data_IF_209977684866
#
_entry.id   IF_209977684866
#
_cell.length_a   1.000
_cell.length_b   1.000
_cell.length_c   1.000
_cell.angle_alpha   90.00
_cell.angle_beta   90.00
_cell.angle_gamma   90.00
#
_symmetry.space_group_name_H-M   'P 1'
#
loop_
_entity.id
_entity.type
_entity.pdbx_description
1 polymer ?
#
# COMPACT_ATOMS: atom_id res chain seq x y z
N UNK A 1 2.65 -39.24 -1.07
CA UNK A 1 4.16 -39.00 -2.09
C UNK A 1 4.90 -38.06 -1.73
N UNK A 2 6.23 -38.34 -1.94
CA UNK A 2 7.03 -36.83 -1.35
C UNK A 2 7.18 -35.73 -2.25
N UNK A 3 6.21 -35.56 -3.25
CA UNK A 3 6.07 -34.30 -3.83
C UNK A 3 4.76 -33.83 -4.03
N UNK A 4 3.81 -34.46 -2.78
CA UNK A 4 2.21 -33.47 -3.07
C UNK A 4 2.23 -33.16 -1.38
N UNK A 5 2.06 -32.14 -1.05
CA UNK A 5 1.24 -31.33 0.11
C UNK A 5 0.00 -31.50 -0.14
N UNK A 6 -0.77 -31.86 1.13
CA UNK A 6 -1.99 -31.59 1.45
C UNK A 6 -2.59 -30.44 2.26
N UNK A 7 -3.56 -29.56 2.12
CA UNK A 7 -3.72 -28.89 3.13
C UNK A 7 -4.97 -29.26 3.44
N UNK A 8 -5.62 -28.68 4.63
CA UNK A 8 -7.12 -29.31 4.92
C UNK A 8 -7.54 -28.01 5.68
N UNK A 9 -8.19 -27.29 4.91
CA UNK A 9 -8.74 -25.95 5.12
C UNK A 9 -9.97 -26.58 5.95
N UNK A 10 -10.19 -25.13 7.20
CA UNK A 10 -11.28 -25.29 8.66
C UNK A 10 -12.58 -24.82 7.92
N UNK A 11 -12.77 -24.09 6.45
CA UNK A 11 -13.36 -23.26 5.81
C UNK A 11 -13.20 -23.14 4.56
N UNK A 12 -14.05 -23.48 3.12
CA UNK A 12 -13.45 -22.88 2.00
C UNK A 12 -13.03 -21.42 2.07
N UNK A 13 -12.29 -21.28 1.19
CA UNK A 13 -11.32 -20.05 0.77
C UNK A 13 -11.28 -19.78 -0.44
N UNK A 14 -11.74 -19.13 -0.98
CA UNK A 14 -11.94 -19.06 -2.67
C UNK A 14 -10.62 -18.21 -3.15
N UNK A 15 -9.47 -17.90 -2.17
CA UNK A 15 -8.33 -17.09 -2.50
C UNK A 15 -7.29 -17.82 -2.33
N UNK A 16 -7.93 -19.26 -1.77
CA UNK A 16 -6.37 -20.01 -1.10
C UNK A 16 -4.95 -19.82 -1.87
N UNK A 17 -5.42 -20.36 -3.31
CA UNK A 17 -3.79 -20.42 -4.03
C UNK A 17 -2.90 -19.00 -3.67
N UNK A 18 -3.82 -17.54 -3.42
CA UNK A 18 -3.12 -16.00 -3.51
C UNK A 18 -2.37 -16.42 -2.04
N UNK A 19 -3.07 -17.06 -1.05
CA UNK A 19 -2.58 -17.32 0.28
C UNK A 19 -0.99 -17.76 0.10
N UNK A 20 -0.90 -18.75 -0.24
CA UNK A 20 0.07 -19.65 -0.56
C UNK A 20 1.52 -19.02 -1.24
N UNK A 21 1.17 -17.80 -1.92
CA UNK A 21 2.53 -16.81 -1.85
C UNK A 21 3.03 -15.99 -0.66
N UNK A 22 2.22 -15.90 0.08
CA UNK A 22 3.04 -14.88 1.34
C UNK A 22 3.85 -15.75 1.84
N UNK A 23 5.36 -15.47 1.87
CA UNK A 23 6.09 -16.03 2.81
C UNK A 23 6.03 -16.58 3.86
N UNK A 24 5.21 -16.32 4.75
CA UNK A 24 4.96 -17.07 6.21
C UNK A 24 4.67 -18.75 5.25
N UNK A 25 4.20 -18.90 4.19
CA UNK A 25 3.36 -19.91 4.39
C UNK A 25 4.98 -20.80 3.42
N UNK A 26 5.85 -19.67 3.12
CA UNK A 26 6.94 -20.60 1.99
C UNK A 26 7.87 -21.85 2.82
N UNK A 27 8.04 -22.95 2.47
CA UNK A 27 8.75 -24.53 2.85
C UNK A 27 10.22 -23.91 3.83
N UNK A 28 10.10 -24.22 4.77
CA UNK A 28 11.86 -24.21 5.71
C UNK A 28 11.94 -25.57 5.74
N UNK A 29 13.21 -25.36 5.48
CA UNK A 29 13.86 -26.99 5.56
C UNK A 29 14.52 -27.13 7.02
N UNK A 30 14.38 -27.91 7.97
CA UNK A 30 13.86 -27.87 9.53
C UNK A 30 15.48 -27.88 9.95
N UNK A 31 16.57 -29.14 8.94
CA UNK A 31 18.10 -29.84 9.51
C UNK A 31 18.64 -27.73 9.29
N UNK A 32 18.33 -27.45 7.77
CA UNK A 32 19.22 -26.19 7.96
C UNK A 32 18.65 -24.60 8.65
N UNK A 33 17.33 -24.81 9.23
CA UNK A 33 17.50 -23.77 9.95
C UNK A 33 17.92 -23.75 11.55
N UNK A 34 17.67 -25.45 12.12
CA UNK A 34 18.59 -25.91 12.80
C UNK A 34 19.75 -25.41 13.35
N UNK A 35 21.05 -25.56 11.84
CA UNK A 35 21.88 -25.61 11.98
C UNK A 35 22.33 -24.20 11.91
N UNK A 36 21.46 -23.00 11.60
CA UNK A 36 21.90 -21.68 11.82
C UNK A 36 21.75 -21.41 12.54
N UNK A 37 20.34 -21.53 13.44
CA UNK A 37 19.87 -21.14 14.74
C UNK A 37 19.71 -19.55 14.39
N UNK A 38 20.11 -18.62 15.13
CA UNK A 38 20.25 -17.00 14.94
C UNK A 38 20.26 -16.56 14.20
N UNK A 39 21.13 -17.38 13.28
CA UNK A 39 21.87 -16.32 12.09
C UNK A 39 20.53 -16.89 10.86
N UNK A 40 20.02 -17.66 10.87
CA UNK A 40 18.88 -17.72 10.11
C UNK A 40 18.30 -16.85 9.44
N UNK A 41 18.19 -16.30 8.20
CA UNK A 41 17.52 -15.14 7.98
C UNK A 41 18.20 -13.75 7.66
N UNK A 42 19.73 -13.65 8.54
CA UNK A 42 20.20 -12.94 8.29
C UNK A 42 20.52 -12.14 6.64
N UNK A 43 21.43 -11.03 6.31
CA UNK A 43 21.10 -10.19 5.27
C UNK A 43 22.63 -11.19 4.91
N UNK A 44 22.57 -12.50 4.34
CA UNK A 44 24.06 -13.06 3.95
C UNK A 44 23.95 -14.21 3.14
N UNK A 45 24.35 -14.53 2.31
CA UNK A 45 24.34 -15.17 1.31
C UNK A 45 23.83 -16.91 1.81
N UNK A 46 24.61 -17.24 2.76
CA UNK A 46 24.49 -18.40 3.42
C UNK A 46 23.50 -18.73 4.68
N UNK A 47 22.74 -17.38 4.58
CA UNK A 47 21.69 -17.61 5.90
C UNK A 47 20.55 -17.89 5.74
N UNK A 48 20.00 -18.33 4.70
CA UNK A 48 18.79 -19.55 3.78
C UNK A 48 19.32 -19.95 2.43
N UNK A 49 18.06 -21.45 2.34
CA UNK A 49 18.70 -22.13 1.40
C UNK A 49 17.06 -21.48 0.66
N UNK A 50 17.41 -21.18 -0.95
CA UNK A 50 17.34 -20.82 -1.52
C UNK A 50 16.08 -21.33 -3.27
N UNK A 51 15.20 -21.17 -2.88
CA UNK A 51 13.76 -22.03 -4.47
C UNK A 51 14.06 -21.57 -5.17
N UNK A 52 14.39 -20.15 -5.52
CA UNK A 52 13.74 -18.97 -6.25
C UNK A 52 15.19 -18.98 -7.25
N UNK A 53 14.59 -18.17 -8.44
CA UNK A 53 15.01 -17.85 -9.51
C UNK A 53 17.30 -16.98 -9.73
N UNK A 54 17.17 -16.42 -8.01
CA UNK A 54 18.33 -15.84 -8.06
C UNK A 54 18.41 -16.31 -6.55
N UNK A 55 19.60 -16.29 -6.27
CA UNK A 55 20.21 -16.05 -4.97
C UNK A 55 21.20 -14.73 -4.66
N UNK A 56 21.04 -14.53 -3.24
CA UNK A 56 21.85 -13.02 -2.73
C UNK A 56 23.10 -13.42 -2.75
N UNK A 57 24.22 -12.40 -3.64
CA UNK A 57 25.40 -12.27 -3.27
C UNK A 57 26.27 -11.80 -2.81
N UNK A 58 25.62 -10.60 -2.36
CA UNK A 58 25.38 -9.53 -1.49
C UNK A 58 24.89 -8.53 -0.78
N UNK A 59 25.29 -8.44 0.07
CA UNK A 59 24.25 -7.10 0.89
C UNK A 59 25.12 -6.29 1.68
N UNK A 60 24.98 -5.15 1.32
CA UNK A 60 26.06 -3.93 1.99
C UNK A 60 24.97 -2.83 2.01
N UNK A 61 24.70 -2.84 3.62
CA UNK A 61 23.80 -2.26 4.61
C UNK A 61 23.51 -0.28 3.65
N UNK A 62 22.91 0.42 3.60
CA UNK A 62 22.88 1.78 2.69
C UNK A 62 22.99 1.49 1.77
N UNK A 63 24.00 0.54 1.22
CA UNK A 63 24.34 1.01 -0.23
C UNK A 63 23.85 -0.21 -1.81
N UNK A 64 23.78 -1.13 -1.25
CA UNK A 64 23.21 -2.20 -2.28
C UNK A 64 23.19 -3.56 -1.91
N UNK A 65 22.20 -4.20 -2.88
CA UNK A 65 21.81 -5.72 -3.32
C UNK A 65 22.30 -6.20 -4.56
N UNK A 66 22.93 -6.94 -4.70
CA UNK A 66 23.43 -7.74 -5.56
C UNK A 66 22.89 -9.53 -5.49
N UNK A 67 22.16 -9.83 -6.54
CA UNK A 67 21.46 -10.73 -6.91
C UNK A 67 22.15 -11.52 -8.06
N UNK A 68 21.94 -12.73 -7.91
CA UNK A 68 22.93 -13.74 -9.20
C UNK A 68 21.88 -14.64 -9.65
N UNK A 69 21.98 -15.49 -10.77
CA UNK A 69 20.83 -16.36 -11.16
C UNK A 69 21.18 -17.61 -10.56
N UNK A 70 20.15 -18.34 -10.26
CA UNK A 70 20.22 -19.68 -9.07
C UNK A 70 20.37 -20.39 -10.74
N UNK A 71 21.32 -21.38 -10.48
CA UNK A 71 21.70 -22.45 -11.42
C UNK A 71 20.98 -23.61 -11.52
N UNK A 72 20.39 -23.69 -9.84
CA UNK A 72 19.90 -24.60 -9.59
C UNK A 72 17.89 -24.64 -9.65
N UNK A 73 17.74 -23.57 -9.87
CA UNK A 73 16.45 -23.17 -10.13
C UNK A 73 15.44 -24.19 -11.41
N UNK A 74 14.40 -24.97 -10.97
CA UNK A 74 13.53 -25.57 -11.66
C UNK A 74 13.33 -24.72 -12.76
N UNK A 75 13.36 -23.74 -13.65
CA UNK A 75 12.55 -22.87 -14.63
C UNK A 75 14.21 -22.02 -14.66
N UNK A 76 15.13 -22.38 -14.92
CA UNK A 76 16.46 -21.74 -15.33
C UNK A 76 16.43 -21.19 -16.37
N UNK A 77 16.08 -21.57 -17.26
CA UNK A 77 15.65 -21.46 -19.10
C UNK A 77 14.98 -20.44 -19.00
N UNK A 78 14.08 -20.03 -18.96
CA UNK A 78 13.46 -18.52 -18.28
C UNK A 78 13.55 -17.76 -17.84
N UNK A 79 15.04 -17.47 -16.91
CA UNK A 79 15.35 -16.90 -16.51
C UNK A 79 16.82 -16.12 -17.27
N UNK A 80 16.25 -15.23 -18.24
CA UNK A 80 17.46 -14.21 -19.07
C UNK A 80 18.29 -13.29 -18.16
N UNK A 81 17.95 -12.71 -17.27
CA UNK A 81 18.93 -11.62 -16.58
C UNK A 81 19.52 -12.68 -15.70
N UNK A 82 21.31 -12.22 -15.81
CA UNK A 82 22.54 -13.12 -15.04
C UNK A 82 22.49 -12.36 -13.69
N UNK A 83 21.96 -11.07 -13.94
CA UNK A 83 22.70 -10.22 -12.54
C UNK A 83 21.63 -9.27 -12.12
N UNK A 84 20.81 -9.28 -11.25
CA UNK A 84 19.96 -8.09 -10.46
C UNK A 84 21.15 -7.16 -9.56
N UNK A 85 21.22 -5.64 -9.94
CA UNK A 85 21.48 -4.89 -8.57
C UNK A 85 20.90 -3.50 -7.82
N UNK A 86 20.37 -3.86 -7.00
CA UNK A 86 19.60 -2.89 -6.26
C UNK A 86 20.80 -1.93 -5.59
N UNK A 87 20.29 -0.23 -5.93
CA UNK A 87 21.42 0.66 -5.33
C UNK A 87 20.41 0.92 -4.37
N UNK A 88 20.93 1.41 -3.42
CA UNK A 88 20.50 2.33 -2.21
C UNK A 88 19.88 3.74 -2.77
N UNK A 89 18.59 3.85 -2.16
CA UNK A 89 18.44 5.84 -2.63
C UNK A 89 17.59 5.97 -0.97
N UNK A 90 18.05 7.04 -0.62
CA UNK A 90 17.91 7.69 0.87
C UNK A 90 16.10 8.28 0.66
N UNK A 91 16.31 8.66 -0.68
CA UNK A 91 15.26 9.88 -1.20
C UNK A 91 15.43 11.12 -0.87
N UNK A 92 16.52 11.38 -0.65
CA UNK A 92 16.53 12.87 -0.45
C UNK A 92 17.30 13.99 -1.71
N UNK A 93 17.30 13.16 -2.37
CA UNK A 93 17.41 13.61 -4.00
C UNK A 93 16.18 12.89 -4.96
N UNK A 94 14.68 13.36 -5.46
CA UNK A 94 14.07 12.76 -6.30
C UNK A 94 14.21 12.38 -7.39
N UNK A 95 15.52 13.25 -8.34
CA UNK A 95 15.83 13.49 -9.39
C UNK A 95 16.91 12.10 -9.48
N UNK A 96 17.49 11.76 -8.20
CA UNK A 96 18.62 11.11 -8.60
C UNK A 96 18.76 9.63 -9.16
N UNK A 97 17.48 9.01 -9.28
CA UNK A 97 17.53 7.75 -10.42
C UNK A 97 17.33 8.02 -11.73
N UNK A 98 17.15 9.02 -12.37
CA UNK A 98 16.46 9.20 -13.63
C UNK A 98 17.40 9.56 -14.28
N UNK A 99 18.65 10.62 -13.33
CA UNK A 99 19.92 11.23 -14.14
C UNK A 99 21.09 9.79 -13.73
N UNK A 100 20.89 8.82 -13.03
CA UNK A 100 21.55 7.74 -13.08
C UNK A 100 20.58 6.32 -14.65
N UNK A 101 19.85 6.81 -14.62
CA UNK A 101 18.98 6.10 -15.49
C UNK A 101 19.38 6.59 -17.13
N UNK A 102 19.48 8.13 -17.10
CA UNK A 102 19.97 9.03 -18.13
C UNK A 102 21.55 8.82 -18.10
N UNK A 103 22.52 8.58 -17.14
CA UNK A 103 23.59 7.98 -17.55
C UNK A 103 24.08 6.67 -18.08
N UNK A 104 23.37 5.44 -17.97
CA UNK A 104 23.50 4.12 -18.24
C UNK A 104 23.61 3.52 -17.32
N UNK A 105 24.20 3.98 -15.97
CA UNK A 105 24.02 3.59 -14.62
C UNK A 105 22.86 2.49 -14.06
N UNK A 106 21.86 2.84 -14.41
CA UNK A 106 20.46 2.02 -14.12
C UNK A 106 19.95 1.62 -15.11
N UNK A 107 18.83 0.54 -15.41
CA UNK A 107 18.39 0.16 -16.01
C UNK A 107 17.03 0.39 -16.62
N UNK A 108 16.51 1.21 -15.34
CA UNK A 108 15.08 1.69 -14.74
C UNK A 108 15.11 2.62 -13.74
N UNK A 109 14.38 3.82 -13.48
CA UNK A 109 14.06 4.63 -12.69
C UNK A 109 12.99 4.62 -12.41
N UNK A 110 12.42 4.72 -11.18
CA UNK A 110 11.58 5.84 -10.39
C UNK A 110 11.56 6.99 -10.80
N UNK A 111 10.12 7.78 -11.06
CA UNK A 111 9.73 8.96 -11.30
C UNK A 111 9.26 9.37 -10.77
N UNK A 112 9.31 10.76 -9.85
CA UNK A 112 8.24 11.04 -8.58
C UNK A 112 7.30 12.10 -9.46
N UNK A 113 5.96 11.85 -9.51
CA UNK A 113 4.94 13.33 -10.18
C UNK A 113 5.20 14.39 -9.30
N UNK A 114 5.17 14.58 -8.31
CA UNK A 114 5.66 15.64 -7.48
C UNK A 114 7.04 16.68 -7.33
N UNK A 115 7.68 15.66 -8.57
CA UNK A 115 8.99 16.34 -8.83
C UNK A 115 8.61 17.67 -9.73
N UNK A 116 9.68 18.75 -9.26
CA UNK A 116 9.54 20.25 -9.66
C UNK A 116 10.35 19.51 -11.55
N UNK A 117 10.99 18.87 -11.61
CA UNK A 117 11.13 18.27 -13.20
C UNK A 117 10.25 17.36 -13.88
N UNK A 118 9.35 16.99 -13.05
CA UNK A 118 8.55 16.03 -14.11
C UNK A 118 7.79 16.26 -14.94
N UNK A 119 7.52 17.92 -15.18
CA UNK A 119 6.98 17.84 -16.84
C UNK A 119 8.18 17.80 -17.56
N UNK A 120 9.66 17.76 -17.26
CA UNK A 120 10.37 17.60 -18.81
C UNK A 120 10.68 16.35 -18.68
N UNK A 121 10.56 15.61 -17.75
CA UNK A 121 10.74 14.01 -17.49
C UNK A 121 9.67 13.30 -18.37
N UNK A 122 8.74 13.72 -18.17
CA UNK A 122 7.11 13.62 -18.90
C UNK A 122 7.20 13.62 -20.51
N UNK A 123 7.69 14.89 -20.99
CA UNK A 123 7.80 15.22 -22.58
C UNK A 123 9.01 14.58 -22.99
N UNK A 124 10.54 14.36 -22.10
CA UNK A 124 11.47 13.86 -22.91
C UNK A 124 10.79 11.71 -23.02
N UNK A 125 9.83 11.50 -22.19
CA UNK A 125 10.21 10.17 -21.72
C UNK A 125 8.84 9.15 -22.51
N UNK A 126 7.88 10.40 -22.46
CA UNK A 126 6.18 10.22 -22.68
C UNK A 126 5.61 8.91 -22.73
N UNK A 127 6.26 8.16 -24.10
CA UNK A 127 6.35 6.47 -24.47
C UNK A 127 6.96 5.41 -23.66
N UNK A 128 7.54 5.82 -22.62
CA UNK A 128 8.44 4.83 -21.97
C UNK A 128 7.77 5.12 -20.34
N UNK A 129 7.20 5.71 -20.13
CA UNK A 129 6.61 6.03 -18.95
C UNK A 129 5.34 5.19 -18.11
N UNK A 130 5.64 4.68 -17.32
CA UNK A 130 4.28 3.35 -17.19
C UNK A 130 3.90 3.70 -15.91
N UNK A 131 2.59 3.93 -15.72
CA UNK A 131 2.25 4.47 -14.51
C UNK A 131 1.79 2.71 -13.70
N UNK A 132 2.32 2.43 -12.55
CA UNK A 132 1.96 1.45 -11.67
C UNK A 132 0.03 0.73 -11.59
N UNK A 133 0.38 0.19 -12.26
CA UNK A 133 -1.58 -0.29 -11.59
C UNK A 133 -2.08 -0.47 -10.36
N UNK A 134 -3.19 0.40 -10.27
CA UNK A 134 -3.96 0.43 -8.87
C UNK A 134 -3.97 -0.63 -7.92
N UNK A 135 -3.14 -1.05 -6.67
CA UNK A 135 -2.87 -1.45 -6.00
C UNK A 135 -4.40 -2.12 -5.31
N UNK A 136 -4.21 -3.07 -4.71
CA UNK A 136 -6.09 -3.64 -3.74
C UNK A 136 -5.19 -2.90 -2.37
N UNK A 137 -4.56 -2.15 -1.95
CA UNK A 137 -4.13 -1.76 -0.53
C UNK A 137 -5.13 -0.54 -0.61
N UNK A 138 -5.80 0.11 0.94
CA UNK A 138 -6.68 0.87 0.84
C UNK A 138 -5.75 1.70 2.43
N UNK A 139 -5.54 3.01 1.67
CA UNK A 139 -4.80 3.88 2.81
C UNK A 139 -6.19 4.72 3.71
N UNK A 140 -6.04 4.30 4.52
CA UNK A 140 -6.73 4.83 5.54
C UNK A 140 -6.73 5.84 6.84
N UNK A 141 -7.41 6.63 7.84
CA UNK A 141 -7.60 7.19 9.06
C UNK A 141 -8.32 6.70 9.87
N UNK A 142 -8.18 6.33 10.76
CA UNK A 142 -8.99 5.65 11.84
C UNK A 142 -9.25 6.74 13.21
N UNK A 143 -10.47 6.74 13.43
CA UNK A 143 -10.45 7.30 15.00
C UNK A 143 -10.32 6.71 16.00
N UNK A 144 -9.20 6.99 16.98
CA UNK A 144 -9.74 5.77 18.02
C UNK A 144 -10.60 6.25 19.24
N UNK A 145 -11.53 5.50 19.01
CA UNK A 145 -12.36 5.55 19.71
C UNK A 145 -12.57 4.98 21.08
N UNK A 146 -11.58 4.18 21.55
CA UNK A 146 -11.12 3.79 22.54
C UNK A 146 -9.89 4.28 23.06
N UNK A 147 -9.79 5.57 23.34
CA UNK A 147 -7.82 5.89 23.57
C UNK A 147 -7.96 5.65 24.93
N UNK A 148 -6.64 4.87 25.10
CA UNK A 148 -6.39 4.87 26.76
C UNK A 148 -5.13 5.57 26.80
N UNK A 149 -3.91 5.95 26.21
CA UNK A 149 -2.82 6.25 26.33
C UNK A 149 -2.87 7.83 25.71
N UNK A 150 -2.16 8.97 26.12
CA UNK A 150 -2.37 10.20 25.88
C UNK A 150 -0.68 10.84 26.35
N UNK A 151 0.22 9.41 26.51
CA UNK A 151 1.41 10.28 27.01
C UNK A 151 2.04 11.26 25.41
N UNK A 152 1.68 11.00 24.72
CA UNK A 152 2.14 11.39 23.15
C UNK A 152 1.41 13.01 22.60
N UNK A 153 0.83 13.68 23.59
CA UNK A 153 0.11 14.33 23.46
C UNK A 153 -0.30 15.69 24.66
N UNK A 154 -0.54 16.77 24.00
CA UNK A 154 -0.78 17.80 24.92
C UNK A 154 -1.92 18.14 26.10
N UNK A 155 -3.12 16.92 25.81
CA UNK A 155 -3.87 15.96 26.86
C UNK A 155 -3.14 16.38 28.15
N UNK A 156 -3.38 16.87 28.91
CA UNK A 156 -2.62 16.53 30.17
C UNK A 156 -3.86 16.10 31.69
N UNK A 157 -4.69 17.00 31.46
CA UNK A 157 -5.96 16.88 32.43
C UNK A 157 -7.09 15.61 31.98
N UNK A 158 -7.92 15.84 33.13
CA UNK A 158 -8.64 14.29 32.71
C UNK A 158 -10.13 15.13 32.15
N UNK A 159 -10.35 16.42 32.30
CA UNK A 159 -11.24 17.05 31.67
C UNK A 159 -10.72 16.96 30.36
N UNK A 160 -9.40 17.28 29.98
CA UNK A 160 -9.90 17.12 28.40
C UNK A 160 -9.15 16.34 27.92
N UNK A 161 -8.66 15.10 28.73
CA UNK A 161 -8.84 13.51 27.50
C UNK A 161 -10.03 13.40 27.39
N UNK A 162 -10.91 14.00 28.38
CA UNK A 162 -12.47 13.17 28.38
C UNK A 162 -13.52 14.29 27.55
N UNK A 163 -12.56 15.52 27.30
CA UNK A 163 -13.45 16.18 26.21
C UNK A 163 -12.66 15.56 24.35
N UNK A 164 -11.78 14.92 24.64
CA UNK A 164 -11.45 14.66 23.55
C UNK A 164 -12.37 13.02 23.11
N UNK A 165 -12.47 12.13 23.92
CA UNK A 165 -12.97 11.57 24.01
C UNK A 165 -14.78 11.44 23.73
N UNK A 166 -15.04 13.09 24.64
CA UNK A 166 -16.81 13.06 24.07
C UNK A 166 -16.78 13.74 22.14
N UNK A 167 -15.91 14.46 21.76
CA UNK A 167 -15.52 14.49 20.23
C UNK A 167 -15.55 13.45 19.59
N UNK A 168 -14.06 12.85 19.86
CA UNK A 168 -14.22 11.48 19.17
C UNK A 168 -15.53 10.38 19.04
N UNK A 169 -16.13 10.43 20.18
CA UNK A 169 -17.44 9.65 20.33
C UNK A 169 -18.70 10.23 19.40
N UNK A 170 -18.83 11.71 19.40
CA UNK A 170 -19.79 12.03 18.47
C UNK A 170 -19.39 11.73 17.04
N UNK A 171 -21.09 11.38 16.87
CA UNK A 171 -20.97 10.81 14.93
C UNK A 171 -21.02 11.82 14.33
N UNK A 172 -21.33 13.34 14.59
CA UNK A 172 -21.46 14.36 13.79
C UNK A 172 -19.70 15.06 13.61
N UNK A 173 -19.16 14.87 14.38
CA UNK A 173 -17.75 15.81 14.70
C UNK A 173 -16.88 14.44 13.73
N UNK A 174 -16.99 13.48 13.79
CA UNK A 174 -16.23 12.23 12.72
C UNK A 174 -16.77 12.63 11.47
N UNK A 175 -18.14 12.93 11.18
CA UNK A 175 -18.11 13.22 9.79
C UNK A 175 -17.67 14.97 9.08
N UNK A 176 -17.87 15.56 10.19
CA UNK A 176 -17.39 16.94 10.01
C UNK A 176 -15.69 16.91 9.35
N UNK A 177 -14.94 16.28 9.78
CA UNK A 177 -13.91 15.97 9.54
C UNK A 177 -13.60 14.97 8.25
N UNK A 178 -14.45 14.33 8.19
CA UNK A 178 -14.45 13.14 7.13
C UNK A 178 -14.88 14.53 5.59
N UNK A 179 -15.68 15.22 5.81
CA UNK A 179 -16.30 15.84 4.79
C UNK A 179 -15.01 17.08 4.67
N UNK A 180 -14.45 17.76 5.58
CA UNK A 180 -13.35 18.20 5.53
C UNK A 180 -12.08 18.33 4.69
N UNK A 181 -11.85 16.97 4.46
CA UNK A 181 -10.68 16.54 3.92
C UNK A 181 -10.81 16.65 2.60
N UNK A 182 -10.33 17.29 1.88
CA UNK A 182 -9.61 17.52 0.64
C UNK A 182 -8.83 16.18 0.29
N UNK A 183 -9.13 15.42 0.16
CA UNK A 183 -7.99 13.99 -0.44
C UNK A 183 -7.15 14.19 -1.52
N UNK A 184 -7.71 14.81 -2.58
CA UNK A 184 -7.22 15.17 -3.91
C UNK A 184 -6.01 16.34 -3.92
N UNK A 185 -6.43 17.32 -3.14
CA UNK A 185 -5.16 18.14 -2.32
C UNK A 185 -4.11 17.31 -1.32
N UNK A 186 -4.77 16.53 -0.69
CA UNK A 186 -3.93 15.80 0.14
C UNK A 186 -2.76 14.72 -0.79
N UNK A 187 -3.72 14.14 -1.37
CA UNK A 187 -2.59 13.05 -2.27
C UNK A 187 -2.05 13.72 -3.42
N UNK A 188 -2.40 14.74 -3.57
CA UNK A 188 -1.09 15.44 -5.14
C UNK A 188 0.02 16.25 -4.20
N UNK A 189 0.42 16.31 -2.72
CA UNK A 189 1.58 16.38 -2.41
C UNK A 189 2.43 15.15 -2.42
N UNK A 190 2.02 13.85 -2.58
CA UNK A 190 3.10 12.95 -2.84
C UNK A 190 2.58 12.66 -4.09
N UNK A 191 2.06 12.48 -4.83
CA UNK A 191 1.81 12.00 -6.17
C UNK A 191 1.46 12.79 -7.35
N UNK A 192 1.73 14.30 -6.98
CA UNK A 192 1.62 15.19 -7.99
C UNK A 192 0.14 15.45 -8.51
N UNK A 193 -0.60 16.71 -8.83
CA UNK A 193 -1.64 16.71 -9.17
C UNK A 193 -2.54 16.02 -10.63
N UNK A 194 -1.63 15.15 -11.08
CA UNK A 194 -1.78 14.99 -12.61
C UNK A 194 -2.31 13.56 -11.78
N UNK A 195 -1.80 12.67 -11.48
CA UNK A 195 -2.02 11.21 -10.51
C UNK A 195 -2.75 11.46 -8.94
N UNK A 196 -2.80 12.62 -8.78
CA UNK A 196 -3.71 12.56 -7.34
C UNK A 196 -4.98 12.12 -6.92
N UNK A 197 -6.13 12.56 -7.89
CA UNK A 197 -7.29 11.50 -7.73
C UNK A 197 -7.09 10.12 -8.43
N UNK A 198 -6.01 9.71 -9.04
CA UNK A 198 -5.86 8.04 -9.85
C UNK A 198 -5.98 7.21 -8.65
N UNK A 199 -5.19 7.66 -7.31
CA UNK A 199 -5.40 7.23 -5.95
C UNK A 199 -6.13 7.09 -4.99
N UNK A 200 -7.17 7.85 -5.02
CA UNK A 200 -8.53 8.02 -4.36
C UNK A 200 -9.10 6.86 -4.68
N UNK A 201 -10.13 6.27 -3.50
CA UNK A 201 -11.00 5.31 -3.21
C UNK A 201 -12.23 5.89 -2.53
N UNK A 202 -13.38 5.45 -2.75
CA UNK A 202 -14.39 5.63 -1.43
C UNK A 202 -15.29 4.73 -0.59
N UNK A 203 -14.50 3.21 -0.99
CA UNK A 203 -14.49 2.12 0.35
C UNK A 203 -13.17 1.50 0.30
N UNK A 204 -13.44 1.27 1.58
CA UNK A 204 -12.20 0.66 2.09
C UNK A 204 -12.00 -0.94 0.96
N UNK A 205 -12.76 -1.73 0.76
CA UNK A 205 -12.61 -2.91 -0.10
C UNK A 205 -12.84 -1.79 -1.56
N UNK A 206 -11.86 -1.79 -2.96
CA UNK A 206 -11.90 -1.10 -4.32
C UNK A 206 -13.28 -1.74 -4.59
N UNK A 207 -13.92 -0.58 -5.55
CA UNK A 207 -15.39 -1.07 -5.44
C UNK A 207 -15.69 -1.96 -6.48
N UNK A 208 -14.94 -2.44 -7.22
CA UNK A 208 -14.57 -3.38 -8.50
C UNK A 208 -14.15 -5.02 -7.99
N UNK A 209 -13.12 -4.52 -7.00
CA UNK A 209 -12.35 -5.68 -6.75
C UNK A 209 -12.97 -6.64 -5.78
N UNK A 210 -14.62 -7.23 -5.64
CA UNK A 210 -15.27 -8.50 -5.11
C UNK A 210 -16.31 -8.17 -5.98
N UNK A 211 -16.89 -8.96 -6.78
CA UNK A 211 -18.30 -9.17 -6.70
C UNK A 211 -19.14 -9.98 -5.51
N UNK A 212 -20.41 -9.25 -5.07
CA UNK A 212 -21.47 -9.71 -4.99
C UNK A 212 -22.61 -9.90 -5.11
N UNK A 213 -23.21 -11.63 -5.70
CA UNK A 213 -24.07 -11.81 -6.80
C UNK A 213 -23.13 -11.27 -8.08
N UNK A 214 -24.18 -10.90 -8.94
CA UNK A 214 -24.08 -9.99 -10.29
C UNK A 214 -23.86 -8.66 -10.35
N UNK A 215 -23.40 -7.84 -8.96
CA UNK A 215 -23.35 -6.84 -8.36
C UNK A 215 -21.72 -6.68 -7.96
N UNK A 216 -21.23 -6.05 -8.52
CA UNK A 216 -19.54 -4.98 -7.79
C UNK A 216 -19.89 -4.65 -6.07
N UNK A 217 -18.94 -4.49 -5.42
CA UNK A 217 -18.88 -4.27 -3.90
C UNK A 217 -19.17 -2.96 -4.05
N UNK A 218 -19.01 -1.88 -5.04
CA UNK A 218 -19.17 -0.34 -4.94
C UNK A 218 -20.62 -0.54 -5.09
N UNK A 219 -21.08 -1.27 -5.89
CA UNK A 219 -23.07 -1.06 -6.55
C UNK A 219 -23.53 -1.77 -5.43
N UNK A 220 -23.11 -2.54 -4.68
CA UNK A 220 -23.72 -3.05 -3.64
C UNK A 220 -23.72 -2.11 -2.05
N UNK A 221 -22.46 -1.68 -1.94
CA UNK A 221 -22.49 -0.82 -1.29
C UNK A 221 -23.28 0.54 -1.53
N UNK A 222 -23.10 1.31 -2.77
CA UNK A 222 -23.95 2.18 -3.02
C UNK A 222 -25.42 2.42 -2.34
N UNK A 223 -25.64 0.85 -2.93
CA UNK A 223 -27.50 0.78 -3.12
C UNK A 223 -27.98 0.46 -1.36
N UNK A 224 -27.11 0.59 -0.31
CA UNK A 224 -27.44 0.58 0.98
C UNK A 224 -27.24 1.94 1.44
N UNK A 225 -26.69 2.71 0.95
CA UNK A 225 -26.26 4.19 1.58
C UNK A 225 -27.69 5.29 1.75
N UNK A 226 -28.25 5.05 1.02
CA UNK A 226 -29.72 5.47 1.67
C UNK A 226 -30.41 5.01 3.00
N UNK A 227 -30.44 4.11 3.17
CA UNK A 227 -30.39 3.43 4.28
C UNK A 227 -29.97 4.19 5.73
N UNK A 228 -28.68 4.96 5.80
CA UNK A 228 -28.01 5.65 6.26
C UNK A 228 -28.37 7.15 6.41
N UNK A 229 -29.06 8.04 5.49
CA UNK A 229 -29.57 8.70 5.71
C UNK A 229 -29.68 9.99 4.20
N UNK A 230 -30.02 10.62 3.63
CA UNK A 230 -30.65 10.95 2.57
C UNK A 230 -29.44 11.68 1.74
N UNK A 231 -28.69 12.58 2.77
CA UNK A 231 -27.32 12.97 2.39
C UNK A 231 -26.32 11.75 1.82
N UNK A 232 -26.72 10.55 2.00
CA UNK A 232 -25.34 9.65 1.36
C UNK A 232 -25.98 9.40 0.29
N UNK A 233 -27.57 9.29 -0.46
CA UNK A 233 -28.12 8.61 -1.46
C UNK A 233 -27.20 8.73 -2.92
N UNK A 234 -26.39 9.81 -2.67
CA UNK A 234 -25.53 10.35 -4.07
C UNK A 234 -24.32 10.58 -3.74
N UNK A 235 -24.00 9.98 -2.98
CA UNK A 235 -22.56 9.90 -2.78
C UNK A 235 -21.77 9.00 -3.60
N UNK A 236 -20.63 9.60 -4.48
CA UNK A 236 -19.55 9.15 -5.74
C UNK A 236 -18.90 7.85 -4.71
N UNK A 237 -18.86 6.72 -5.41
CA UNK A 237 -18.01 5.43 -4.61
C UNK A 237 -17.06 5.27 -5.69
N UNK A 238 -17.07 5.57 -6.84
CA UNK A 238 -16.03 4.91 -7.79
C UNK A 238 -14.62 5.65 -7.56
N UNK A 239 -13.84 4.67 -7.50
CA UNK A 239 -12.31 5.15 -7.35
C UNK A 239 -11.94 5.71 -8.38
N UNK A 240 -10.42 7.20 -8.19
CA UNK A 240 -10.74 7.99 -8.38
C UNK A 240 -11.28 9.55 -8.53
N UNK A 241 -12.60 9.22 -7.38
CA UNK A 241 -12.96 10.56 -7.76
C UNK A 241 -12.82 10.65 -5.93
N UNK A 242 -13.15 12.00 -5.75
CA UNK A 242 -13.48 12.48 -4.04
C UNK A 242 -14.84 12.76 -4.15
N UNK A 243 -15.38 11.69 -3.27
CA UNK A 243 -16.90 11.78 -3.36
C UNK A 243 -16.99 12.48 -2.10
N UNK A 244 -15.91 12.34 -0.95
CA UNK A 244 -16.28 12.98 0.24
C UNK A 244 -16.13 14.44 0.92
N UNK A 245 -15.36 15.20 -0.08
CA UNK A 245 -14.95 16.32 0.48
C UNK A 245 -16.04 17.34 0.01
N UNK A 246 -16.80 17.92 0.87
CA UNK A 246 -17.73 18.92 1.08
C UNK A 246 -17.93 20.02 2.35
N UNK A 247 -17.32 21.02 2.00
CA UNK A 247 -17.09 22.40 3.26
C UNK A 247 -18.50 22.43 3.75
N UNK A 248 -19.52 22.80 2.67
CA UNK A 248 -20.79 22.83 3.76
C UNK A 248 -21.25 21.99 4.42
N UNK A 249 -21.51 20.92 3.68
CA UNK A 249 -21.38 19.59 5.04
C UNK A 249 -20.69 19.41 5.83
N UNK A 250 -19.22 19.74 5.63
CA UNK A 250 -18.38 19.64 7.25
C UNK A 250 -18.91 20.72 8.28
N UNK A 251 -19.45 21.86 7.44
CA UNK A 251 -19.88 22.83 8.59
C UNK A 251 -20.57 22.74 9.03
N UNK A 252 -21.87 22.56 8.39
CA UNK A 252 -23.43 22.02 9.22
C UNK A 252 -22.70 20.49 10.20
N UNK A 253 -22.03 19.67 10.14
CA UNK A 253 -21.85 18.82 10.67
C UNK A 253 -21.25 18.98 11.85
N UNK A 254 -20.42 20.02 12.09
CA UNK A 254 -19.70 20.36 13.22
C UNK A 254 -20.18 21.44 13.80
N UNK A 255 -21.20 21.83 13.57
CA UNK A 255 -22.49 22.76 14.30
C UNK A 255 -23.46 22.30 15.06
N UNK A 256 -23.94 21.17 14.23
CA UNK A 256 -24.78 20.24 15.22
C UNK A 256 -23.47 19.11 16.25
N UNK A 257 -22.34 18.66 15.98
CA UNK A 257 -21.67 18.66 16.86
C UNK A 257 -21.12 19.18 18.66
N UNK A 258 -21.40 20.80 18.10
CA UNK A 258 -21.14 21.67 19.10
C UNK A 258 -22.63 21.74 20.39
#
# INVERSE_FOLDING_TARGET
>A
DDYTVQYTLTRPESFWNSKTTNSILFPVNEEFLTSKDKEFGELKPDSILYSGPYLLKEFTSKSSLEYTKNPHYYDQEKVTIERVKLAYVDGSDQDMTIRNFESGAYSSAGVYPNSSNFAKIKEKYKDNIVYSLQGATSWYYNFNVNRQAYNHTAKTSDEQKQATKTAILNKNFRQAINFALDRTAYSAQSNGEEAAKNTLRNTLVPPTFVQVGDKTFGETVSSKLVNYGTEWANMNLEDAQDGYFNKEKAQAQFAEAK
#
